data_IF_947662942125
#
_entry.id   IF_947662942125
#
_cell.length_a   1.000
_cell.length_b   1.000
_cell.length_c   1.000
_cell.angle_alpha   90.00
_cell.angle_beta   90.00
_cell.angle_gamma   90.00
#
_symmetry.space_group_name_H-M   'P 1'
#
loop_
_entity.id
_entity.type
_entity.pdbx_description
1 polymer ?
#
# COMPACT_ATOMS: atom_id res chain seq x y z
N UNK A 1 -23.99 0.02 1.41
CA UNK A 1 -22.94 -0.95 0.48
C UNK A 1 -22.55 -0.69 -0.93
N UNK A 2 -23.02 -0.02 -2.05
CA UNK A 2 -22.74 0.15 -3.38
C UNK A 2 -21.25 1.41 -3.10
N UNK A 3 -21.85 2.20 -2.35
CA UNK A 3 -20.76 3.11 -2.17
C UNK A 3 -19.08 2.86 -1.12
N UNK A 4 -19.26 1.86 -0.62
CA UNK A 4 -18.20 1.23 0.04
C UNK A 4 -17.66 0.28 -0.43
N UNK A 5 -18.09 -0.82 -1.17
CA UNK A 5 -17.35 -1.67 -2.26
C UNK A 5 -17.08 -0.79 -3.64
N UNK A 6 -17.61 0.60 -3.96
CA UNK A 6 -16.92 1.23 -5.02
C UNK A 6 -15.40 1.74 -4.64
N UNK A 7 -15.34 2.22 -3.40
CA UNK A 7 -14.42 3.04 -2.85
C UNK A 7 -13.48 2.16 -2.42
N UNK A 8 -13.86 0.68 -2.08
CA UNK A 8 -12.57 -0.22 -2.02
C UNK A 8 -11.88 -0.63 -3.37
N UNK A 9 -12.87 -0.79 -4.25
CA UNK A 9 -12.37 -0.90 -5.85
C UNK A 9 -11.14 0.33 -5.82
N UNK A 10 -11.81 1.31 -6.20
CA UNK A 10 -11.04 2.76 -6.22
C UNK A 10 -10.14 2.71 -5.76
N UNK A 11 -9.54 2.55 -4.43
CA UNK A 11 -8.55 2.39 -3.76
C UNK A 11 -7.67 0.64 -3.84
N UNK A 12 -8.10 -0.18 -4.28
CA UNK A 12 -7.27 -0.94 -4.98
C UNK A 12 -6.88 -0.85 -6.22
N UNK A 13 -7.70 -0.28 -6.85
CA UNK A 13 -6.96 0.76 -8.39
C UNK A 13 -5.89 0.98 -7.97
N UNK A 14 -6.31 2.00 -7.69
CA UNK A 14 -4.92 3.14 -7.23
C UNK A 14 -3.28 3.02 -6.14
N UNK A 15 -3.83 1.56 -5.81
CA UNK A 15 -2.70 0.81 -4.96
C UNK A 15 -2.17 0.05 -5.92
N UNK A 16 -3.06 -1.15 -6.52
CA UNK A 16 -2.69 -2.26 -7.01
C UNK A 16 -2.14 -2.12 -8.64
N UNK A 17 -2.81 -1.18 -9.30
CA UNK A 17 -1.97 -1.46 -10.74
C UNK A 17 -0.82 -0.33 -10.75
N UNK A 18 -0.83 1.12 -10.23
CA UNK A 18 0.31 1.19 -9.96
C UNK A 18 1.52 0.57 -9.56
N UNK A 19 0.87 -0.21 -8.39
CA UNK A 19 2.12 -1.41 -7.81
C UNK A 19 2.89 -2.24 -8.66
N UNK A 20 1.95 -2.89 -9.27
CA UNK A 20 2.08 -4.04 -10.61
C UNK A 20 3.09 -3.70 -11.41
N UNK A 21 2.80 -2.76 -11.91
CA UNK A 21 3.32 -1.84 -13.40
C UNK A 21 4.75 -1.74 -12.77
N UNK A 22 4.63 -0.86 -11.61
CA UNK A 22 6.20 -0.68 -11.36
C UNK A 22 7.11 -1.89 -10.99
N UNK A 23 6.54 -2.68 -10.39
CA UNK A 23 6.76 -3.92 -10.01
C UNK A 23 7.35 -5.04 -11.46
N UNK A 24 6.54 -4.85 -12.38
CA UNK A 24 6.29 -5.81 -13.57
C UNK A 24 7.78 -4.80 -14.61
N UNK A 25 7.54 -3.29 -14.88
CA UNK A 25 8.85 -2.73 -15.60
C UNK A 25 10.32 -3.39 -15.03
N UNK A 26 10.21 -3.26 -13.43
CA UNK A 26 11.08 -3.54 -12.97
C UNK A 26 11.70 -5.04 -13.22
N UNK A 27 11.10 -5.99 -12.87
CA UNK A 27 11.74 -7.44 -13.55
C UNK A 27 12.19 -7.23 -14.46
N UNK A 28 11.21 -6.71 -15.62
CA UNK A 28 11.63 -6.27 -17.43
C UNK A 28 13.70 -5.51 -17.34
N UNK A 29 13.63 -4.36 -16.38
CA UNK A 29 14.60 -3.48 -16.26
C UNK A 29 15.95 -4.65 -15.42
N UNK A 30 15.83 -5.29 -14.44
CA UNK A 30 16.60 -5.65 -13.98
C UNK A 30 17.09 -7.33 -14.77
N UNK A 31 16.26 -7.51 -15.03
CA UNK A 31 16.46 -8.88 -16.57
C UNK A 31 17.58 -8.27 -17.53
N UNK A 32 17.52 -6.85 -17.93
CA UNK A 32 18.12 -6.59 -19.32
C UNK A 32 19.22 -6.00 -18.58
N UNK A 33 19.69 -5.45 -17.78
CA UNK A 33 20.04 -4.32 -17.40
C UNK A 33 21.69 -5.02 -16.66
N UNK A 34 21.41 -5.84 -16.23
CA UNK A 34 22.52 -6.89 -14.93
C UNK A 34 22.93 -5.51 -13.57
N UNK A 35 22.40 -4.18 -14.07
CA UNK A 35 22.77 -3.03 -13.39
C UNK A 35 22.69 -3.66 -11.69
N UNK A 36 24.06 -2.94 -11.45
CA UNK A 36 23.89 -2.55 -9.49
C UNK A 36 22.06 -2.55 -8.95
N UNK A 37 21.87 -3.71 -8.15
CA UNK A 37 20.68 -3.84 -8.16
C UNK A 37 19.94 -2.56 -6.87
N UNK A 38 20.86 -2.65 -6.33
CA UNK A 38 20.38 -1.44 -5.15
C UNK A 38 19.30 -0.12 -5.41
N UNK A 39 20.48 1.04 -6.15
CA UNK A 39 19.69 2.13 -6.63
C UNK A 39 18.29 2.03 -6.78
N UNK A 40 18.05 1.45 -7.99
CA UNK A 40 16.77 1.07 -8.39
C UNK A 40 15.94 0.85 -7.87
N UNK A 41 16.17 -0.41 -6.51
CA UNK A 41 15.62 -1.11 -5.57
C UNK A 41 14.87 0.20 -4.42
N UNK A 42 16.05 0.77 -4.27
CA UNK A 42 15.70 2.60 -3.21
C UNK A 42 14.62 2.98 -3.90
N UNK A 43 14.82 3.26 -5.19
CA UNK A 43 13.54 4.27 -5.80
C UNK A 43 12.38 3.93 -5.87
N UNK A 44 12.47 2.63 -5.99
CA UNK A 44 11.08 2.02 -5.81
C UNK A 44 10.17 1.84 -4.57
N UNK A 45 11.18 1.22 -3.72
CA UNK A 45 10.44 1.19 -2.47
C UNK A 45 10.09 2.81 -2.00
N UNK A 46 10.71 3.67 -2.03
CA UNK A 46 10.45 5.10 -2.05
C UNK A 46 8.64 5.47 -2.65
N UNK A 47 8.97 4.89 -4.24
CA UNK A 47 7.54 5.59 -5.03
C UNK A 47 6.64 4.57 -4.30
N UNK A 48 6.67 2.89 -4.12
CA UNK A 48 6.05 2.31 -3.17
C UNK A 48 5.21 2.50 -1.82
N UNK A 49 5.82 3.65 -1.08
CA UNK A 49 5.97 3.52 0.07
C UNK A 49 4.92 5.30 -0.31
N UNK A 50 4.82 5.80 -1.01
CA UNK A 50 4.61 7.11 -1.76
C UNK A 50 2.84 6.77 -2.54
N UNK A 51 3.15 5.92 -3.16
CA UNK A 51 1.59 5.30 -3.42
C UNK A 51 0.56 4.99 -1.96
N UNK A 52 1.36 4.13 -1.57
CA UNK A 52 0.38 3.41 0.05
C UNK A 52 -0.07 4.39 0.40
N UNK A 53 0.85 5.72 0.97
CA UNK A 53 0.37 6.85 1.62
C UNK A 53 -0.95 7.68 1.30
N UNK A 54 -0.69 7.55 0.08
CA UNK A 54 -1.84 8.37 -0.88
C UNK A 54 -3.20 7.11 -0.88
N UNK A 55 -2.93 6.04 -1.32
CA UNK A 55 -4.39 4.74 -0.90
C UNK A 55 -4.94 5.14 0.51
N UNK A 56 -3.80 5.00 1.32
CA UNK A 56 -4.17 5.46 3.03
C UNK A 56 -5.03 6.00 3.22
N UNK A 57 -4.80 7.54 2.44
CA UNK A 57 -5.03 8.68 2.34
C UNK A 57 -6.90 9.05 2.40
N UNK A 58 -6.94 8.63 1.08
CA UNK A 58 -7.92 8.55 -0.18
C UNK A 58 -8.94 7.38 0.92
N UNK A 59 -8.91 6.31 0.68
CA UNK A 59 -9.29 5.40 1.97
C UNK A 59 -10.44 6.20 3.26
N UNK A 60 -9.21 6.60 3.77
CA UNK A 60 -9.67 7.03 5.32
C UNK A 60 -10.58 8.42 4.86
N UNK A 61 -10.02 8.78 3.71
CA UNK A 61 -11.02 10.43 3.29
C UNK A 61 -12.74 9.90 2.94
N UNK A 62 -12.69 8.69 2.27
CA UNK A 62 -13.84 8.43 1.78
C UNK A 62 -15.11 7.07 3.05
N UNK A 63 -13.93 6.64 3.49
CA UNK A 63 -14.54 5.63 4.75
C UNK A 63 -14.73 6.15 5.91
N UNK A 64 -15.08 7.36 6.64
CA UNK A 64 -15.34 7.80 8.07
C UNK A 64 -16.00 7.27 9.26
N UNK A 65 -16.65 6.44 8.61
CA UNK A 65 -17.20 5.56 9.45
C UNK A 65 -16.15 3.89 9.85
N UNK A 66 -16.06 3.75 10.72
CA UNK A 66 -15.22 2.28 11.06
C UNK A 66 -13.60 2.43 9.90
N UNK A 67 -13.10 3.53 10.34
CA UNK A 67 -11.81 3.73 9.69
C UNK A 67 -11.08 2.86 9.91
N UNK A 68 -10.45 2.72 11.07
CA UNK A 68 -9.54 1.54 11.81
C UNK A 68 -10.23 -0.10 11.01
N UNK A 69 -11.06 -0.32 11.34
CA UNK A 69 -11.79 -1.61 10.90
C UNK A 69 -11.51 -2.01 8.89
N UNK A 70 -11.57 -0.62 8.36
CA UNK A 70 -11.16 -0.84 6.80
C UNK A 70 -9.59 -0.84 6.21
N UNK A 71 -8.56 0.16 7.41
CA UNK A 71 -7.61 -0.04 7.23
C UNK A 71 -6.91 -1.19 7.52
N UNK A 72 -7.44 -1.79 8.89
CA UNK A 72 -7.03 -3.02 9.16
C UNK A 72 -7.07 -4.06 8.27
N UNK A 73 -8.20 -4.04 7.11
CA UNK A 73 -8.41 -5.00 6.35
C UNK A 73 -7.63 -5.01 5.07
N UNK A 74 -7.21 -3.52 5.28
CA UNK A 74 -6.39 -3.29 3.92
C UNK A 74 -5.38 -3.92 3.33
N UNK A 75 -4.42 -3.32 5.34
CA UNK A 75 -3.57 -3.94 5.58
C UNK A 75 -2.76 -5.08 5.40
N UNK A 76 -4.34 -6.49 6.19
CA UNK A 76 -3.90 -7.37 5.81
C UNK A 76 -4.35 -7.81 4.79
N UNK A 77 -5.22 -7.48 3.57
CA UNK A 77 -5.22 -7.83 2.29
C UNK A 77 -3.46 -7.67 1.69
N UNK A 78 -2.85 -6.19 1.63
CA UNK A 78 -1.72 -5.62 1.02
C UNK A 78 -0.50 -7.14 2.05
N UNK A 79 -0.77 -7.35 2.65
CA UNK A 79 0.21 -8.26 3.62
C UNK A 79 0.31 -9.52 2.75
N UNK A 80 -1.22 -9.76 2.37
CA UNK A 80 -1.26 -11.24 2.03
C UNK A 80 -0.45 -11.34 0.51
N UNK A 81 -1.26 -10.21 -0.11
CA UNK A 81 -0.42 -9.88 -1.66
C UNK A 81 0.90 -9.73 -1.83
N UNK A 82 1.12 -9.05 -1.37
CA UNK A 82 2.89 -9.29 -0.64
C UNK A 82 3.94 -10.14 -0.83
N UNK A 83 3.37 -11.33 0.18
CA UNK A 83 3.51 -12.75 0.10
C UNK A 83 4.10 -13.40 -0.97
N UNK A 84 2.51 -13.32 -1.51
CA UNK A 84 2.49 -14.14 -2.81
C UNK A 84 3.39 -13.48 -3.94
N UNK A 85 3.65 -12.32 -3.67
CA UNK A 85 4.85 -12.00 -4.84
C UNK A 85 6.58 -11.47 -4.48
N UNK A 86 6.64 -11.84 -3.04
CA UNK A 86 8.14 -11.80 -2.49
C UNK A 86 8.65 -13.78 -2.47
N UNK A 87 8.32 -14.38 -2.73
CA UNK A 87 8.51 -15.32 -1.99
C UNK A 87 10.10 -16.12 -2.35
N UNK A 88 10.66 -15.39 -3.40
CA UNK A 88 12.03 -15.76 -3.86
C UNK A 88 13.19 -14.97 -3.44
N UNK A 89 13.00 -13.65 -2.92
CA UNK A 89 14.11 -13.10 -2.56
C UNK A 89 13.36 -11.35 -2.10
N UNK A 90 14.42 -10.46 -0.90
CA UNK A 90 14.63 -9.13 -0.82
C UNK A 90 13.69 -9.34 0.91
N UNK A 91 14.54 -8.87 1.99
CA UNK A 91 14.08 -7.74 2.85
C UNK A 91 12.39 -8.40 3.76
N UNK A 92 12.09 -9.32 4.01
CA UNK A 92 10.99 -9.26 5.10
C UNK A 92 10.45 -7.85 6.12
N UNK A 93 11.07 -6.85 6.33
CA UNK A 93 11.13 -5.90 7.01
C UNK A 93 10.36 -5.23 6.23
N UNK A 94 9.97 -4.61 5.03
CA UNK A 94 9.68 -4.25 3.92
C UNK A 94 7.78 -4.72 4.04
N UNK A 95 7.79 -5.84 3.73
CA UNK A 95 6.55 -6.49 3.83
C UNK A 95 5.40 -6.16 4.98
N UNK A 96 6.31 -5.79 6.54
CA UNK A 96 5.73 -5.70 7.35
C UNK A 96 5.47 -4.24 7.51
N UNK A 97 6.40 -3.26 7.30
CA UNK A 97 6.34 -2.14 8.01
C UNK A 97 5.40 -0.92 6.89
N UNK A 98 5.23 -1.56 5.53
CA UNK A 98 4.25 -1.03 4.55
C UNK A 98 2.70 -1.18 4.90
N UNK A 99 2.13 -2.30 5.87
CA UNK A 99 0.91 -2.37 6.04
C UNK A 99 0.75 -1.67 7.39
N UNK A 100 1.78 -1.41 8.40
CA UNK A 100 1.95 -0.24 9.51
C UNK A 100 1.69 0.91 9.06
N UNK A 101 1.99 1.52 7.73
CA UNK A 101 1.27 2.57 7.42
C UNK A 101 0.04 3.06 7.42
N UNK A 102 -1.12 1.79 6.58
CA UNK A 102 -2.10 2.10 6.35
C UNK A 102 -2.81 2.45 8.04
N UNK A 103 -2.09 1.53 9.15
CA UNK A 103 -3.10 1.05 10.46
C UNK A 103 -2.84 2.96 11.42
N UNK A 104 -1.47 3.05 11.19
CA UNK A 104 -0.98 4.16 11.36
C UNK A 104 -1.23 5.63 11.18
N UNK A 105 -1.71 5.31 9.42
CA UNK A 105 -2.74 6.84 8.82
C UNK A 105 -4.22 7.01 9.38
N UNK A 106 -4.44 5.58 9.50
CA UNK A 106 -6.27 5.28 9.68
C UNK A 106 -5.93 5.96 11.71
N UNK A 107 -5.65 5.45 12.52
CA UNK A 107 -5.46 6.02 13.39
C UNK A 107 -5.56 7.49 14.12
N UNK A 108 -4.27 8.23 13.19
CA UNK A 108 -4.23 9.70 13.22
C UNK A 108 -5.72 10.37 12.63
N UNK A 109 -5.92 9.70 11.57
CA UNK A 109 -7.61 10.13 11.30
C UNK A 109 -8.55 10.09 12.09
N UNK A 110 -8.66 8.87 12.36
CA UNK A 110 -10.08 8.66 13.72
C UNK A 110 -9.21 9.46 15.43
N UNK A 111 -8.09 9.90 15.46
CA UNK A 111 -8.21 10.41 16.66
C UNK A 111 -8.47 12.05 16.57
N UNK A 112 -8.10 12.59 15.42
CA UNK A 112 -8.23 14.13 14.89
C UNK A 112 -9.88 13.76 14.75
N UNK A 113 -10.82 12.63 14.19
CA UNK A 113 -12.17 13.16 14.34
C UNK A 113 -12.65 12.96 15.64
N UNK A 114 -12.52 12.13 16.02
CA UNK A 114 -12.26 11.88 18.09
C UNK A 114 -12.78 13.57 18.52
N UNK A 115 -11.69 14.27 18.54
CA UNK A 115 -10.87 15.73 19.21
C UNK A 115 -11.92 16.83 18.18
N UNK A 116 -12.19 16.50 17.50
CA UNK A 116 -13.41 17.59 17.19
C UNK A 116 -14.62 17.83 16.81
N UNK A 117 -15.08 16.33 17.47
CA UNK A 117 -16.47 16.13 17.75
C UNK A 117 -16.83 15.79 19.37
#
# INVERSE_FOLDING_TARGET
>A
MKQTLRTYIYACLIFLIPFILISFILSIISYFMQMNTLFIQIMIQIFSYFILIISALYLTSHLPHQRMKHCIIFAVFYFLMSLCFHLNHIQYIHLIFKPLIFIFIGFFKELKSRMIA
#
